data_IF_496996035583
#
_entry.id   IF_496996035583
#
_cell.length_a   1.000
_cell.length_b   1.000
_cell.length_c   1.000
_cell.angle_alpha   90.00
_cell.angle_beta   90.00
_cell.angle_gamma   90.00
#
_symmetry.space_group_name_H-M   'P 1'
#
loop_
_entity.id
_entity.type
_entity.pdbx_description
1 polymer ?
#
# COMPACT_ATOMS: atom_id res chain seq x y z
N UNK A 1 16.88 -11.75 2.56
CA UNK A 1 15.15 -11.46 2.76
C UNK A 1 14.93 -12.35 3.41
N UNK A 2 14.30 -12.64 4.61
CA UNK A 2 12.96 -13.73 4.95
C UNK A 2 11.73 -12.85 5.51
N UNK A 3 10.88 -13.76 4.16
CA UNK A 3 9.51 -13.07 4.40
C UNK A 3 8.34 -14.32 4.70
N UNK A 4 7.85 -14.15 4.87
CA UNK A 4 6.39 -15.13 5.53
C UNK A 4 5.76 -15.07 4.50
N UNK A 5 5.14 -14.20 3.58
CA UNK A 5 4.66 -14.64 2.51
C UNK A 5 5.15 -13.37 1.75
N UNK A 6 5.01 -13.42 0.14
CA UNK A 6 5.32 -12.69 -0.88
C UNK A 6 6.85 -12.45 -1.23
N UNK A 7 7.18 -11.72 -1.71
CA UNK A 7 8.61 -11.29 -2.32
C UNK A 7 9.09 -10.45 -1.69
N UNK A 8 10.54 -9.92 -1.26
CA UNK A 8 11.20 -8.71 -0.84
C UNK A 8 12.48 -8.69 -2.16
N UNK A 9 12.91 -7.50 -2.31
CA UNK A 9 13.79 -7.41 -3.56
C UNK A 9 14.32 -6.15 -3.04
N UNK A 10 15.66 -5.45 -3.03
CA UNK A 10 16.49 -4.76 -2.90
C UNK A 10 16.32 -3.79 -4.34
N UNK A 11 15.85 -2.66 -4.30
CA UNK A 11 16.27 -1.36 -5.42
C UNK A 11 17.32 -0.35 -5.28
N UNK A 12 18.66 -0.75 -5.60
CA UNK A 12 19.33 -0.21 -5.35
C UNK A 12 19.41 1.25 -6.15
N UNK A 13 18.99 1.51 -7.60
CA UNK A 13 18.81 3.43 -8.26
C UNK A 13 18.17 3.99 -7.12
N UNK A 14 17.21 3.56 -6.13
CA UNK A 14 16.38 3.90 -5.43
C UNK A 14 16.59 3.66 -3.85
N UNK A 15 17.69 3.11 -3.49
CA UNK A 15 18.02 2.83 -2.34
C UNK A 15 16.58 2.60 -1.17
N UNK A 16 15.67 1.53 -2.00
CA UNK A 16 14.75 0.82 -0.97
C UNK A 16 14.58 -0.33 -1.25
N UNK A 17 13.96 -1.30 -0.13
CA UNK A 17 13.26 -2.91 -0.10
C UNK A 17 12.11 -2.61 -0.56
N UNK A 18 11.78 -2.99 -1.38
CA UNK A 18 10.39 -3.56 -2.37
C UNK A 18 9.76 -4.79 -1.58
N UNK A 19 8.75 -5.02 -0.78
CA UNK A 19 8.03 -6.19 -0.27
C UNK A 19 6.70 -6.07 -1.33
N UNK A 20 6.60 -7.42 -2.00
CA UNK A 20 5.76 -7.33 -2.50
C UNK A 20 4.83 -8.71 -2.05
N UNK A 21 3.10 -8.68 -1.81
CA UNK A 21 2.41 -9.26 -1.00
C UNK A 21 0.92 -9.32 -2.31
N UNK A 22 1.02 -10.48 -3.11
CA UNK A 22 -0.45 -10.68 -3.84
C UNK A 22 -1.70 -10.30 -3.18
N UNK A 23 -2.35 -11.10 -2.30
CA UNK A 23 -3.07 -11.27 -1.59
C UNK A 23 -2.77 -11.10 0.17
N UNK A 24 -3.62 -10.44 0.53
CA UNK A 24 -3.75 -9.35 2.24
C UNK A 24 -5.01 -9.79 2.32
N UNK A 25 -5.50 -10.85 2.86
CA UNK A 25 -6.54 -10.84 3.69
C UNK A 25 -6.54 -9.46 5.09
N UNK A 26 -7.97 -9.09 5.11
CA UNK A 26 -8.36 -8.52 6.10
C UNK A 26 -8.01 -9.69 7.84
N UNK A 27 -7.39 -8.80 8.58
CA UNK A 27 -6.86 -9.62 9.81
C UNK A 27 -5.58 -10.53 9.85
N UNK A 28 -5.39 -10.42 8.87
CA UNK A 28 -3.94 -10.88 8.56
C UNK A 28 -2.56 -9.99 9.05
N UNK A 29 -1.43 -10.84 9.50
CA UNK A 29 -0.04 -10.20 9.63
C UNK A 29 0.45 -10.69 9.07
N UNK A 30 1.44 -10.25 8.93
CA UNK A 30 2.64 -11.04 7.88
C UNK A 30 4.35 -10.23 8.45
N UNK A 31 5.35 -10.99 8.56
CA UNK A 31 6.49 -10.82 8.96
C UNK A 31 7.65 -10.33 7.42
N UNK A 32 8.38 -9.32 7.46
CA UNK A 32 9.49 -9.21 6.69
C UNK A 32 10.75 -9.08 7.57
N UNK A 33 11.68 -10.30 7.59
CA UNK A 33 13.10 -9.60 8.29
C UNK A 33 14.23 -9.20 7.25
N UNK A 34 14.98 -8.16 6.93
CA UNK A 34 16.16 -8.36 5.89
C UNK A 34 17.26 -7.79 6.95
N UNK A 35 18.37 -8.07 6.22
CA UNK A 35 20.25 -8.33 7.37
C UNK A 35 20.46 -7.06 6.01
N UNK A 36 20.98 -6.41 6.35
CA UNK A 36 22.07 -6.04 5.23
C UNK A 36 23.51 -5.35 6.16
N UNK A 37 24.53 -5.69 5.03
CA UNK A 37 26.00 -5.31 5.61
C UNK A 37 26.02 -4.08 5.23
N UNK A 38 26.41 -3.07 5.99
CA UNK A 38 26.86 -1.78 5.95
C UNK A 38 28.22 -2.05 5.81
N UNK A 39 29.35 -1.16 5.17
CA UNK A 39 30.61 -0.39 4.93
C UNK A 39 31.01 -0.81 6.53
N UNK A 40 32.30 -0.83 6.44
CA UNK A 40 33.13 -0.73 8.03
C UNK A 40 33.48 1.15 8.17
N UNK A 41 33.28 1.33 7.09
CA UNK A 41 33.56 2.96 7.66
C UNK A 41 32.55 4.01 7.14
N UNK A 42 32.27 4.68 8.14
CA UNK A 42 30.81 5.41 8.45
C UNK A 42 31.07 6.56 7.39
N UNK A 43 29.58 7.10 7.21
CA UNK A 43 29.62 7.97 6.35
C UNK A 43 29.31 9.48 6.84
N UNK A 44 29.96 10.48 6.79
CA UNK A 44 29.99 11.75 7.81
C UNK A 44 28.05 12.27 7.62
N UNK A 45 27.55 12.08 6.89
CA UNK A 45 26.20 12.33 6.76
C UNK A 45 25.24 11.74 6.97
N UNK A 46 24.25 12.15 7.98
CA UNK A 46 23.46 11.26 8.21
C UNK A 46 22.05 11.18 7.30
N UNK A 47 22.29 9.87 6.15
CA UNK A 47 21.65 9.92 5.71
C UNK A 47 19.82 9.96 6.44
N UNK A 48 18.86 10.63 6.00
CA UNK A 48 17.22 10.76 6.53
C UNK A 48 16.61 9.37 6.74
N UNK A 49 15.62 9.04 7.64
CA UNK A 49 14.57 8.29 7.94
C UNK A 49 14.03 8.23 6.65
N UNK A 50 13.89 8.01 5.53
CA UNK A 50 12.60 7.94 5.02
C UNK A 50 11.48 7.57 5.16
N UNK A 51 9.98 7.88 5.42
CA UNK A 51 9.41 7.19 6.03
C UNK A 51 8.62 5.73 5.26
N UNK A 52 7.42 4.79 5.57
CA UNK A 52 7.51 3.57 5.13
C UNK A 52 6.54 4.24 4.10
N UNK A 53 6.52 4.14 2.78
CA UNK A 53 5.37 4.08 1.82
C UNK A 53 4.35 2.92 1.74
N UNK A 54 3.34 2.43 1.54
CA UNK A 54 2.38 1.63 1.17
C UNK A 54 1.55 1.20 0.17
N UNK A 55 1.77 0.72 -0.91
CA UNK A 55 0.48 0.74 -2.34
C UNK A 55 -0.41 -0.43 -2.13
N UNK A 56 -1.57 -0.45 -1.66
CA UNK A 56 -2.47 -1.66 -2.07
C UNK A 56 -4.00 -1.09 -2.55
N UNK A 57 -4.74 -1.92 -3.02
CA UNK A 57 -5.64 -2.00 -3.16
C UNK A 57 -7.00 -3.14 -2.54
N UNK A 58 -8.34 -2.51 -2.37
CA UNK A 58 -8.93 -3.47 -1.39
C UNK A 58 -10.64 -2.93 -2.23
N UNK A 59 -10.82 -3.72 -3.13
CA UNK A 59 -11.97 -4.40 -3.93
C UNK A 59 -13.32 -4.51 -2.87
N UNK A 60 -14.27 -3.61 -3.33
CA UNK A 60 -15.89 -3.82 -2.72
C UNK A 60 -15.56 -3.15 -1.41
N UNK A 61 -14.73 -2.29 -0.72
CA UNK A 61 -14.47 -2.04 0.79
C UNK A 61 -14.60 -0.26 0.44
N UNK A 62 -15.14 0.32 1.62
CA UNK A 62 -15.00 1.56 1.51
C UNK A 62 -14.57 2.34 3.18
N UNK A 63 -13.33 3.07 2.88
CA UNK A 63 -12.97 3.61 4.26
C UNK A 63 -13.77 4.36 4.94
N UNK A 64 -14.34 5.16 3.86
CA UNK A 64 -15.31 6.72 4.08
C UNK A 64 -16.71 6.61 4.61
N UNK A 65 -17.10 4.76 4.41
CA UNK A 65 -18.41 4.51 4.80
C UNK A 65 -19.50 5.06 3.59
N UNK A 66 -18.99 5.88 2.64
CA UNK A 66 -19.79 5.94 1.62
C UNK A 66 -20.83 5.36 0.75
N UNK A 67 -21.79 5.40 0.24
CA UNK A 67 -23.05 4.25 -0.23
C UNK A 67 -23.62 5.50 -1.45
N UNK A 68 -23.57 4.39 -2.35
CA UNK A 68 -24.19 5.00 -3.28
C UNK A 68 -25.54 4.56 -3.46
N UNK A 69 -26.91 5.30 -3.16
CA UNK A 69 -28.00 4.61 -2.76
C UNK A 69 -28.85 4.76 -4.17
N UNK A 70 -28.76 5.79 -4.80
CA UNK A 70 -29.47 5.83 -5.61
C UNK A 70 -28.48 6.39 -7.07
N UNK A 71 -29.14 6.00 -8.66
CA UNK A 71 -28.57 6.55 -10.03
C UNK A 71 -30.04 6.05 -10.59
N UNK A 72 -30.18 7.65 -10.91
CA UNK A 72 -31.49 8.20 -11.49
C UNK A 72 -30.92 8.68 -12.83
N UNK A 73 -31.35 8.06 -14.03
CA UNK A 73 -31.23 8.39 -15.17
C UNK A 73 -32.56 8.91 -16.20
N UNK A 74 -32.25 9.62 -16.75
CA UNK A 74 -33.53 10.65 -17.39
C UNK A 74 -33.26 10.28 -19.29
N UNK A 75 -34.03 9.55 -19.81
CA UNK A 75 -33.96 9.51 -21.30
C UNK A 75 -35.09 9.87 -21.84
N UNK A 76 -35.04 10.13 -22.70
CA UNK A 76 -36.60 10.80 -23.33
C UNK A 76 -36.69 9.28 -24.54
N UNK A 77 -35.88 8.85 -25.50
CA UNK A 77 -36.02 7.48 -26.15
C UNK A 77 -36.99 6.25 -25.49
N UNK A 78 -36.39 6.21 -24.13
CA UNK A 78 -37.48 5.08 -23.34
C UNK A 78 -36.27 4.03 -23.26
N UNK A 79 -35.05 4.19 -23.73
CA UNK A 79 -34.00 3.31 -23.45
C UNK A 79 -34.17 2.84 -21.87
N UNK A 80 -33.93 1.58 -21.79
CA UNK A 80 -33.48 0.83 -20.13
C UNK A 80 -31.93 0.71 -19.75
N UNK A 81 -31.08 1.45 -19.14
CA UNK A 81 -29.95 1.66 -19.14
C UNK A 81 -29.91 0.76 -17.53
N UNK A 82 -28.80 -0.24 -17.46
CA UNK A 82 -27.84 -0.74 -16.82
C UNK A 82 -27.29 -0.61 -15.71
N UNK A 83 -27.33 0.52 -14.50
CA UNK A 83 -26.63 1.12 -13.24
C UNK A 83 -25.76 0.00 -12.96
N UNK A 84 -24.50 0.13 -12.84
CA UNK A 84 -23.45 -0.19 -12.00
C UNK A 84 -22.48 0.65 -10.96
N UNK A 85 -21.80 -0.53 -10.01
CA UNK A 85 -21.38 0.57 -8.77
C UNK A 85 -20.26 -0.32 -8.62
N UNK A 86 -18.82 0.07 -8.42
CA UNK A 86 -17.65 -0.47 -7.76
C UNK A 86 -17.20 0.34 -7.01
N UNK A 87 -16.88 0.10 -5.47
CA UNK A 87 -15.92 0.69 -4.96
C UNK A 87 -14.62 0.02 -4.88
N UNK A 88 -13.72 1.05 -4.61
CA UNK A 88 -12.14 0.34 -4.82
C UNK A 88 -11.43 1.85 -3.84
N UNK A 89 -11.02 0.97 -2.81
CA UNK A 89 -9.81 1.72 -1.67
C UNK A 89 -8.95 1.40 -1.97
N UNK A 90 -8.21 2.56 -2.81
CA UNK A 90 -6.46 2.52 -2.79
C UNK A 90 -5.84 3.42 -2.28
N UNK A 91 -4.85 3.10 -1.66
CA UNK A 91 -3.65 3.97 -0.75
C UNK A 91 -3.29 5.28 -1.03
N UNK A 92 -3.54 6.54 -0.50
CA UNK A 92 -3.63 8.00 -1.13
C UNK A 92 -2.12 8.42 -0.88
N UNK A 93 -1.05 7.35 -1.20
CA UNK A 93 0.30 8.20 -1.17
C UNK A 93 0.52 8.59 0.43
N UNK A 94 0.19 7.89 1.31
CA UNK A 94 0.68 8.18 2.53
C UNK A 94 1.98 7.24 3.26
N UNK A 95 2.70 7.88 3.56
CA UNK A 95 3.95 7.48 4.36
C UNK A 95 4.01 7.26 5.84
N UNK A 96 4.52 6.34 6.59
CA UNK A 96 4.44 5.69 7.97
C UNK A 96 5.65 6.40 8.65
N UNK A 97 5.75 7.27 9.46
CA UNK A 97 7.29 7.78 9.62
C UNK A 97 7.43 6.56 10.98
N UNK A 98 8.63 6.15 10.82
CA UNK A 98 8.89 4.95 11.30
C UNK A 98 9.56 5.78 12.94
N UNK A 99 8.69 5.99 14.17
CA UNK A 99 9.12 6.45 15.49
C UNK A 99 10.09 5.27 16.57
N UNK A 100 11.52 5.94 16.03
CA UNK A 100 12.79 5.21 16.40
C UNK A 100 12.78 5.39 17.87
N UNK A 101 12.49 3.97 18.68
CA UNK A 101 13.29 3.58 19.97
C UNK A 101 14.51 3.43 19.49
N UNK A 102 15.42 4.61 20.48
CA UNK A 102 16.94 4.59 20.77
C UNK A 102 17.06 2.86 21.72
N UNK A 103 18.01 2.00 21.02
CA UNK A 103 18.26 1.65 22.14
C UNK A 103 20.06 0.98 21.80
#
# INVERSE_FOLDING_TARGET
FKTSVGSAKYVPERNVVIWSIKSFPGGKEYLMRAHFGLPSVEKEEVEGRPPIGVKFEIPYFTVSGIQVRYMKIIEKSGYQALPWVRYITQSGGKAAQLLGTVG
#
